data_IF_739610717738
#
_entry.id   IF_739610717738
#
_cell.length_a   1.000
_cell.length_b   1.000
_cell.length_c   1.000
_cell.angle_alpha   90.00
_cell.angle_beta   90.00
_cell.angle_gamma   90.00
#
_symmetry.space_group_name_H-M   'P 1'
#
loop_
_entity.id
_entity.type
_entity.pdbx_description
1 polymer ?
#
# COMPACT_ATOMS: atom_id res chain seq x y z
N UNK A 1 40.39 82.51 40.32
CA UNK A 1 40.58 82.12 39.20
C UNK A 1 39.29 81.99 38.38
N UNK A 2 38.08 82.37 38.93
CA UNK A 2 36.91 82.25 37.57
C UNK A 2 36.02 83.17 37.37
N UNK A 3 37.00 84.51 37.09
CA UNK A 3 36.78 85.50 36.75
C UNK A 3 36.88 85.64 34.95
N UNK A 4 37.56 84.71 34.44
CA UNK A 4 37.61 84.00 32.79
C UNK A 4 36.15 83.19 32.23
N UNK A 5 35.82 82.57 33.15
CA UNK A 5 34.10 81.63 33.20
C UNK A 5 32.95 82.35 32.63
N UNK A 6 33.34 83.70 33.02
CA UNK A 6 31.66 85.01 32.74
C UNK A 6 32.08 85.53 31.65
N UNK A 7 33.11 85.27 31.07
CA UNK A 7 33.45 86.61 29.78
C UNK A 7 32.30 86.22 28.72
N UNK A 8 31.57 86.73 28.47
CA UNK A 8 30.24 86.66 27.28
C UNK A 8 30.75 85.85 26.21
N UNK A 9 32.00 85.67 25.31
CA UNK A 9 32.74 84.81 24.54
C UNK A 9 32.20 83.16 25.20
N UNK A 10 32.50 83.29 26.48
CA UNK A 10 32.26 81.90 27.03
C UNK A 10 30.79 81.13 26.89
N UNK A 11 30.00 82.04 27.18
CA UNK A 11 28.47 82.02 27.17
C UNK A 11 27.79 82.04 25.66
N UNK A 12 28.32 82.68 24.57
CA UNK A 12 28.21 82.79 23.21
C UNK A 12 28.54 80.94 22.86
N UNK A 13 30.00 80.73 22.85
CA UNK A 13 30.76 79.24 23.03
C UNK A 13 29.30 78.35 23.23
N UNK A 14 29.40 78.30 24.43
CA UNK A 14 28.65 77.72 25.40
C UNK A 14 27.38 77.40 24.78
N UNK A 15 26.28 78.54 24.60
CA UNK A 15 24.95 78.70 23.56
C UNK A 15 25.06 77.98 22.48
N UNK A 16 26.20 77.94 21.61
CA UNK A 16 26.53 77.44 19.92
C UNK A 16 26.88 76.07 20.43
N UNK A 17 27.32 75.43 21.29
CA UNK A 17 27.94 73.80 21.66
C UNK A 17 26.35 73.05 22.08
N UNK A 18 25.41 73.86 22.42
CA UNK A 18 23.90 73.71 23.27
C UNK A 18 23.76 73.72 22.03
N UNK A 19 23.23 74.70 20.59
CA UNK A 19 22.75 74.44 19.88
C UNK A 19 23.14 73.26 18.81
N UNK A 20 24.14 72.86 19.02
CA UNK A 20 25.31 71.98 17.42
C UNK A 20 24.44 70.47 18.31
N UNK A 21 24.57 70.18 19.97
CA UNK A 21 24.35 69.59 20.30
C UNK A 21 23.01 68.73 20.27
N UNK A 22 21.86 70.23 20.42
CA UNK A 22 20.49 69.96 20.02
C UNK A 22 20.19 69.38 18.60
N UNK A 23 21.02 70.16 17.69
CA UNK A 23 20.68 70.03 16.47
C UNK A 23 21.16 68.71 15.86
N UNK A 24 22.61 68.06 16.68
CA UNK A 24 22.77 66.74 16.24
C UNK A 24 21.84 65.85 16.79
N UNK A 25 21.64 66.16 17.98
CA UNK A 25 20.53 65.11 18.39
C UNK A 25 19.03 64.70 17.92
N UNK A 26 18.18 66.08 17.35
CA UNK A 26 17.15 66.33 16.50
C UNK A 26 17.74 65.38 14.93
N UNK A 27 18.92 65.52 14.25
CA UNK A 27 19.04 64.94 13.18
C UNK A 27 19.05 63.51 13.55
N UNK A 28 19.89 63.25 14.19
CA UNK A 28 20.25 61.75 14.51
C UNK A 28 18.67 60.96 14.39
N UNK A 29 17.61 61.75 15.45
CA UNK A 29 16.17 60.81 15.63
C UNK A 29 15.58 61.18 14.22
N UNK A 30 15.74 62.80 13.60
CA UNK A 30 15.05 62.77 12.14
C UNK A 30 15.58 61.87 11.19
N UNK A 31 16.86 61.03 11.20
CA UNK A 31 17.25 59.69 10.44
C UNK A 31 16.97 58.73 10.93
N UNK A 32 17.30 58.60 11.99
CA UNK A 32 16.28 57.56 12.63
C UNK A 32 14.99 56.74 12.24
N UNK A 33 13.74 58.28 12.60
CA UNK A 33 12.50 57.63 12.23
C UNK A 33 12.38 57.72 10.50
N UNK A 34 13.47 58.06 9.78
CA UNK A 34 13.43 57.33 8.30
C UNK A 34 14.05 56.24 7.74
N UNK A 35 14.72 56.27 8.44
CA UNK A 35 15.70 54.78 8.11
C UNK A 35 14.96 53.40 8.73
N UNK A 36 14.65 53.63 10.26
CA UNK A 36 13.77 52.41 10.43
C UNK A 36 12.20 52.08 10.46
N UNK A 37 11.49 52.94 9.36
CA UNK A 37 10.20 53.16 9.54
C UNK A 37 9.14 52.67 10.46
N UNK A 38 9.60 53.76 11.58
CA UNK A 38 9.02 53.63 12.68
C UNK A 38 7.26 53.72 12.63
N UNK A 39 6.91 52.99 13.56
CA UNK A 39 5.17 53.02 13.33
C UNK A 39 4.41 52.34 12.12
N UNK A 40 5.17 52.28 10.90
CA UNK A 40 4.73 51.13 9.74
C UNK A 40 4.49 49.97 10.64
N UNK A 41 2.98 49.50 10.57
CA UNK A 41 2.58 47.90 10.88
C UNK A 41 2.07 47.32 10.25
N UNK A 42 1.94 46.26 9.63
CA UNK A 42 0.84 45.64 8.81
C UNK A 42 0.19 44.72 9.68
N UNK A 43 -0.82 44.89 9.88
CA UNK A 43 -1.81 43.44 10.49
C UNK A 43 -1.48 41.93 10.06
N UNK A 44 -1.29 41.20 10.91
CA UNK A 44 -1.50 39.65 10.22
C UNK A 44 -2.65 39.56 9.85
N UNK A 45 -3.15 39.15 8.49
CA UNK A 45 -4.44 38.66 8.09
C UNK A 45 -4.32 37.45 8.62
N UNK A 46 -6.03 36.73 8.91
CA UNK A 46 -6.42 35.71 9.12
C UNK A 46 -6.55 34.84 8.15
N UNK A 47 -5.51 34.06 7.89
CA UNK A 47 -5.42 32.66 6.99
C UNK A 47 -5.82 31.68 7.75
N UNK A 48 -5.92 31.10 9.08
CA UNK A 48 -5.86 29.86 9.73
C UNK A 48 -7.71 29.25 9.09
N UNK A 49 -7.25 27.87 8.67
CA UNK A 49 -8.30 26.94 8.05
C UNK A 49 -8.36 26.97 6.43
N UNK A 50 -8.13 28.24 5.88
CA UNK A 50 -7.64 28.41 5.12
C UNK A 50 -6.76 27.63 3.97
N UNK A 51 -6.92 27.23 2.41
CA UNK A 51 -5.79 26.18 1.77
C UNK A 51 -4.86 27.26 1.68
N UNK A 52 -3.49 26.32 1.84
CA UNK A 52 -2.07 27.09 1.87
C UNK A 52 -2.31 28.24 0.60
N UNK A 53 -2.38 27.78 -0.48
CA UNK A 53 -2.61 29.05 -1.52
C UNK A 53 -3.37 30.03 -1.34
N UNK A 54 -4.88 30.18 -0.95
CA UNK A 54 -5.35 31.14 -0.69
C UNK A 54 -4.32 32.05 0.87
N UNK A 55 -3.84 31.55 1.33
CA UNK A 55 -3.09 31.92 2.85
C UNK A 55 -1.82 32.86 2.00
N UNK A 56 -1.17 32.17 1.14
CA UNK A 56 -0.10 32.18 0.63
C UNK A 56 -0.77 33.50 -0.41
N UNK A 57 -1.76 33.94 -0.82
CA UNK A 57 -2.14 34.79 -1.78
C UNK A 57 -2.30 36.38 -0.96
N UNK A 58 -3.16 35.60 0.40
CA UNK A 58 -3.60 36.72 1.21
C UNK A 58 -2.30 37.17 2.05
N UNK A 59 -1.26 36.89 2.23
CA UNK A 59 -0.13 37.29 3.00
C UNK A 59 0.96 37.83 1.77
N UNK A 60 0.84 37.87 0.55
CA UNK A 60 1.34 38.45 -0.46
C UNK A 60 0.97 39.82 -0.66
N UNK A 61 -0.52 39.79 -0.96
CA UNK A 61 -1.51 40.81 -1.28
C UNK A 61 -1.49 42.29 0.00
N UNK A 62 -0.52 41.86 1.34
CA UNK A 62 -0.44 42.07 2.57
C UNK A 62 0.53 42.76 2.58
N UNK A 63 1.80 42.12 1.88
CA UNK A 63 3.10 42.66 1.79
C UNK A 63 4.09 41.82 2.56
N UNK A 64 3.41 40.34 3.37
CA UNK A 64 4.46 39.77 4.39
C UNK A 64 4.86 38.75 3.51
N UNK A 65 5.92 38.41 3.86
CA UNK A 65 6.80 36.90 3.54
C UNK A 65 6.33 35.84 4.71
N UNK A 66 6.35 34.77 4.13
CA UNK A 66 6.05 33.78 4.57
C UNK A 66 7.06 32.38 4.38
N UNK A 67 7.45 31.54 5.33
CA UNK A 67 7.66 30.56 5.56
C UNK A 67 6.57 29.37 6.13
N UNK A 68 6.93 28.24 4.93
CA UNK A 68 6.27 26.95 5.38
C UNK A 68 6.62 25.66 6.42
N UNK A 69 6.13 25.45 7.49
CA UNK A 69 6.40 24.38 8.58
C UNK A 69 5.55 23.13 8.25
N UNK A 70 6.07 22.14 7.97
CA UNK A 70 4.64 20.86 8.04
C UNK A 70 4.83 20.10 8.84
N UNK A 71 3.54 20.57 9.44
CA UNK A 71 3.38 19.45 10.99
C UNK A 71 3.63 17.86 10.53
N UNK A 72 2.65 17.07 12.09
CA UNK A 72 2.15 15.83 11.51
C UNK A 72 1.02 15.90 11.13
N UNK A 73 1.16 15.11 9.74
CA UNK A 73 -0.57 15.03 9.24
C UNK A 73 -1.65 14.83 9.97
N UNK A 74 -2.80 15.55 9.97
CA UNK A 74 -4.04 14.71 10.63
C UNK A 74 -5.15 14.93 10.17
N UNK A 75 -5.50 13.44 10.46
CA UNK A 75 -6.87 13.36 8.97
C UNK A 75 -8.10 14.42 8.85
N UNK A 76 -7.89 14.89 10.07
CA UNK A 76 -9.04 16.13 10.60
C UNK A 76 -9.11 16.98 9.88
N UNK A 77 -8.19 17.43 9.10
CA UNK A 77 -8.02 18.33 8.67
C UNK A 77 -7.92 18.19 6.88
N UNK A 78 -8.16 19.32 6.34
CA UNK A 78 -7.89 18.97 4.55
C UNK A 78 -6.19 19.03 4.50
N UNK A 79 -5.85 18.52 3.32
CA UNK A 79 -4.73 18.46 3.22
C UNK A 79 -4.50 19.79 2.56
N UNK A 80 -2.66 20.05 3.47
CA UNK A 80 -2.08 21.65 2.95
C UNK A 80 -3.11 22.96 3.44
N UNK A 81 -4.08 22.07 4.29
CA UNK A 81 -4.81 23.30 4.91
C UNK A 81 -3.83 24.02 5.91
N UNK A 82 -3.67 25.31 6.67
CA UNK A 82 -3.32 25.76 7.44
C UNK A 82 -4.04 25.74 8.98
N UNK A 83 -2.90 25.35 9.39
CA UNK A 83 -3.63 24.94 10.91
C UNK A 83 -3.04 25.86 12.13
N UNK A 84 -1.55 26.42 11.86
CA UNK A 84 -1.53 27.45 12.59
C UNK A 84 -0.88 28.57 11.77
N UNK A 85 -0.62 29.38 12.66
CA UNK A 85 0.05 30.91 12.07
C UNK A 85 0.71 31.33 12.88
N UNK A 86 2.08 31.92 12.87
CA UNK A 86 3.07 32.86 13.79
C UNK A 86 4.21 33.58 13.16
N UNK A 87 4.00 35.14 13.39
CA UNK A 87 3.13 35.55 14.76
C UNK A 87 1.11 35.68 14.70
N UNK A 88 0.38 35.44 15.43
CA UNK A 88 -1.11 35.48 15.40
C UNK A 88 -2.04 35.93 14.44
N UNK A 89 -3.07 35.71 14.17
CA UNK A 89 -3.77 36.89 13.31
C UNK A 89 -3.66 38.20 14.47
N UNK A 90 -4.22 39.05 13.82
CA UNK A 90 -4.06 40.65 13.75
C UNK A 90 -3.13 41.13 14.91
N UNK A 91 -1.51 40.29 14.93
CA UNK A 91 -0.78 40.77 15.24
C UNK A 91 -0.15 41.67 14.64
N UNK A 92 0.58 43.04 15.10
CA UNK A 92 1.27 43.75 14.14
C UNK A 92 2.90 43.28 13.64
N UNK A 93 3.37 43.59 12.74
CA UNK A 93 4.49 43.04 12.52
C UNK A 93 5.00 44.09 11.23
N UNK A 94 6.30 44.90 11.23
CA UNK A 94 7.05 45.46 10.18
C UNK A 94 6.72 44.76 8.84
N UNK A 95 6.91 45.59 7.45
CA UNK A 95 6.84 44.86 6.23
C UNK A 95 7.93 43.91 6.06
N UNK A 96 7.57 42.98 5.10
CA UNK A 96 8.64 41.69 4.78
C UNK A 96 9.25 40.96 5.93
N UNK A 97 8.26 40.87 7.27
CA UNK A 97 8.29 39.62 8.30
C UNK A 97 7.78 38.78 7.72
N UNK A 98 8.40 37.49 7.77
CA UNK A 98 8.36 36.17 7.51
C UNK A 98 7.37 35.58 8.47
N UNK A 99 6.34 35.41 8.20
CA UNK A 99 5.03 34.57 8.96
C UNK A 99 5.38 33.48 9.09
N UNK A 100 5.17 32.00 9.97
CA UNK A 100 5.42 30.80 9.80
C UNK A 100 3.76 30.29 9.86
N UNK A 101 3.53 29.73 8.88
CA UNK A 101 2.63 28.99 8.68
C UNK A 101 2.57 27.03 9.00
N UNK A 102 1.76 26.97 9.75
CA UNK A 102 1.76 25.31 10.34
C UNK A 102 1.21 24.77 9.08
N UNK A 103 1.09 24.05 8.58
CA UNK A 103 0.37 23.35 7.29
C UNK A 103 0.10 22.10 7.70
N UNK A 104 -0.96 21.61 7.25
CA UNK A 104 -1.40 20.21 7.52
C UNK A 104 -0.63 19.43 6.15
N UNK A 105 0.32 18.35 6.26
CA UNK A 105 0.66 17.30 4.64
C UNK A 105 -0.57 17.36 4.01
N UNK A 106 0.08 16.72 2.65
CA UNK A 106 -0.55 16.03 2.21
C UNK A 106 -0.89 14.52 2.47
N UNK A 107 -0.14 13.92 3.26
CA UNK A 107 -0.38 12.48 3.48
C UNK A 107 0.46 12.19 4.87
N UNK A 108 0.16 11.09 5.54
CA UNK A 108 1.16 10.66 6.41
C UNK A 108 2.71 10.56 6.04
N UNK A 109 3.41 10.92 7.15
CA UNK A 109 4.81 10.65 6.99
C UNK A 109 5.10 9.62 6.40
N UNK A 110 6.01 9.03 5.78
CA UNK A 110 6.67 7.72 4.76
C UNK A 110 7.49 7.14 6.11
N UNK A 111 7.59 5.68 5.71
CA UNK A 111 7.85 4.59 6.37
C UNK A 111 8.80 4.02 4.91
N UNK A 112 10.06 3.23 5.68
CA UNK A 112 10.29 2.11 4.89
C UNK A 112 9.98 0.75 4.94
N UNK A 113 9.53 0.18 3.94
CA UNK A 113 8.92 -1.44 3.55
C UNK A 113 10.23 -1.97 4.20
N UNK A 114 10.41 -3.26 4.71
CA UNK A 114 11.20 -3.71 5.63
C UNK A 114 11.20 -4.89 4.07
N UNK A 115 12.24 -5.84 4.43
CA UNK A 115 12.69 -7.34 4.08
C UNK A 115 12.15 -8.24 4.28
N UNK A 116 11.13 -8.34 4.00
CA UNK A 116 10.02 -9.35 3.95
C UNK A 116 10.08 -10.67 3.58
N UNK A 117 10.97 -10.51 2.81
CA UNK A 117 11.14 -12.05 1.77
C UNK A 117 11.91 -13.22 1.86
N UNK A 118 10.91 -14.14 1.73
CA UNK A 118 11.33 -15.41 2.90
C UNK A 118 11.09 -15.79 4.04
N UNK A 119 10.06 -14.74 4.48
CA UNK A 119 10.11 -14.97 6.03
C UNK A 119 8.13 -15.36 6.30
N UNK A 120 7.89 -16.43 7.03
CA UNK A 120 6.62 -16.28 7.33
C UNK A 120 5.63 -15.25 7.68
N UNK A 121 4.60 -15.60 7.09
CA UNK A 121 3.24 -14.91 7.41
C UNK A 121 2.81 -14.10 8.31
N UNK A 122 3.23 -15.26 9.95
CA UNK A 122 2.82 -14.45 11.30
C UNK A 122 4.09 -13.63 11.45
N UNK A 123 5.34 -13.68 11.34
CA UNK A 123 6.54 -12.51 11.64
C UNK A 123 6.04 -11.80 10.66
N UNK A 124 6.13 -11.72 9.29
CA UNK A 124 5.92 -10.60 8.52
C UNK A 124 4.22 -9.43 8.70
N UNK A 125 3.42 -9.94 9.19
CA UNK A 125 2.51 -9.45 9.53
C UNK A 125 2.31 -8.63 10.66
N UNK A 126 3.24 -8.90 12.27
CA UNK A 126 3.85 -7.91 13.19
C UNK A 126 5.16 -7.09 13.05
N UNK A 127 5.48 -7.39 12.14
CA UNK A 127 6.82 -6.78 11.84
C UNK A 127 6.37 -5.08 11.15
N UNK A 128 5.50 -5.87 9.83
CA UNK A 128 4.43 -4.82 8.91
C UNK A 128 3.45 -3.59 10.09
N UNK A 129 2.94 -4.31 10.92
CA UNK A 129 2.17 -3.37 12.03
C UNK A 129 3.04 -2.77 12.77
N UNK A 130 3.84 -3.29 13.09
CA UNK A 130 4.94 -2.28 14.22
C UNK A 130 5.60 -1.13 13.55
N UNK A 131 5.93 -1.85 12.22
CA UNK A 131 6.04 -0.02 11.88
C UNK A 131 5.02 1.10 11.14
N UNK A 132 3.64 0.55 11.12
CA UNK A 132 2.55 1.21 11.41
C UNK A 132 2.32 0.87 9.85
N UNK A 133 2.40 0.16 8.75
CA UNK A 133 1.97 -0.33 7.24
C UNK A 133 0.76 -1.02 8.30
N UNK A 134 0.09 -1.55 6.48
CA UNK A 134 -1.01 -2.79 7.14
C UNK A 134 -1.19 -3.78 5.88
N UNK A 135 -2.02 -4.75 6.76
CA UNK A 135 -1.69 -5.93 5.80
C UNK A 135 -2.90 -5.88 5.04
N UNK A 136 -3.42 -6.10 3.36
CA UNK A 136 -4.29 -5.91 3.19
C UNK A 136 -4.15 -7.40 2.08
N UNK A 137 -4.95 -7.83 1.09
CA UNK A 137 -4.99 -9.47 0.76
C UNK A 137 -3.76 -10.20 0.77
N UNK A 138 -4.32 -11.15 0.87
CA UNK A 138 -3.29 -12.39 1.09
C UNK A 138 -3.39 -13.45 -0.05
N UNK A 139 -2.64 -13.15 -1.44
CA UNK A 139 -2.38 -13.97 -2.32
C UNK A 139 -1.67 -14.96 -2.29
N UNK A 140 -2.25 -16.17 -2.55
CA UNK A 140 -2.01 -17.82 -2.47
C UNK A 140 -0.67 -18.48 -3.59
N UNK A 141 0.10 -18.47 -3.68
CA UNK A 141 0.50 -19.30 -4.59
C UNK A 141 1.61 -19.92 -5.02
N UNK A 142 1.46 -21.09 -5.57
CA UNK A 142 2.62 -22.03 -5.60
C UNK A 142 3.92 -22.06 -5.44
N UNK A 143 4.38 -22.57 -4.00
CA UNK A 143 5.70 -22.60 -3.38
C UNK A 143 6.36 -23.42 -2.88
N UNK A 144 7.98 -23.91 -2.93
CA UNK A 144 8.01 -25.06 -2.39
C UNK A 144 8.22 -24.38 -0.38
N UNK A 145 8.30 -23.20 0.06
CA UNK A 145 7.96 -22.65 1.59
C UNK A 145 6.53 -22.02 1.24
N UNK A 146 6.03 -23.19 2.40
CA UNK A 146 4.67 -22.69 2.19
C UNK A 146 4.41 -21.93 3.67
N UNK A 147 3.52 -20.90 3.66
CA UNK A 147 3.49 -19.89 4.83
C UNK A 147 4.57 -18.66 4.27
N UNK A 148 5.58 -19.15 3.73
CA UNK A 148 6.44 -17.80 3.22
C UNK A 148 5.71 -17.32 2.66
N UNK A 149 6.13 -15.64 2.57
CA UNK A 149 6.20 -14.16 1.78
C UNK A 149 7.08 -14.20 0.57
N UNK A 150 7.06 -14.87 -0.64
CA UNK A 150 7.32 -14.44 -1.86
C UNK A 150 7.44 -13.50 -2.84
N UNK A 151 6.21 -12.65 -2.57
CA UNK A 151 6.35 -11.46 -2.81
C UNK A 151 5.09 -10.17 -1.78
N UNK A 152 5.29 -9.06 -2.13
CA UNK A 152 4.78 -8.09 -1.96
C UNK A 152 4.20 -6.99 -3.10
N UNK A 153 2.80 -6.73 -3.00
CA UNK A 153 2.09 -5.68 -4.01
C UNK A 153 1.60 -4.11 -3.46
N UNK A 154 1.82 -3.39 -3.93
CA UNK A 154 1.15 -2.31 -3.83
C UNK A 154 -0.01 -1.61 -4.57
N UNK A 155 -1.31 -1.22 -4.46
CA UNK A 155 -2.08 -1.11 -5.63
C UNK A 155 -1.68 -1.31 -7.14
N UNK A 156 -1.45 -2.83 -6.93
CA UNK A 156 -1.53 -4.18 -7.73
C UNK A 156 -0.43 -4.19 -8.65
N UNK A 157 0.85 -3.46 -8.14
CA UNK A 157 2.02 -3.00 -8.72
C UNK A 157 2.92 -4.12 -7.49
N UNK A 158 4.36 -5.07 -8.02
CA UNK A 158 5.27 -5.46 -7.29
C UNK A 158 6.01 -4.50 -6.73
N UNK A 159 6.14 -4.64 -5.33
CA UNK A 159 6.57 -4.31 -4.33
C UNK A 159 8.12 -4.38 -3.76
N UNK A 160 8.83 -3.79 -3.82
CA UNK A 160 10.57 -3.58 -3.44
C UNK A 160 10.44 -3.37 -2.89
N UNK A 161 11.29 -4.16 -1.16
CA UNK A 161 11.61 -3.76 0.10
C UNK A 161 12.71 -2.92 0.05
N UNK A 162 12.59 -1.60 0.61
CA UNK A 162 13.25 -0.08 0.61
C UNK A 162 12.38 0.63 0.41
N UNK A 163 11.50 0.19 -0.47
CA UNK A 163 10.40 1.08 -0.76
C UNK A 163 9.82 2.41 -0.03
N UNK A 164 9.82 3.72 0.09
CA UNK A 164 8.96 4.34 1.00
C UNK A 164 7.62 4.92 0.73
N UNK A 165 6.72 4.25 1.65
CA UNK A 165 5.32 4.17 1.51
C UNK A 165 5.02 5.23 2.68
N UNK A 166 3.71 5.54 2.22
CA UNK A 166 3.30 6.75 3.72
C UNK A 166 2.46 5.84 4.59
N UNK A 167 3.18 5.97 5.77
CA UNK A 167 2.63 5.41 7.05
C UNK A 167 0.85 4.93 6.81
N UNK A 168 0.30 4.13 7.17
CA UNK A 168 -0.63 3.25 7.32
C UNK A 168 -1.15 2.97 5.67
N UNK A 169 -0.48 2.67 5.12
CA UNK A 169 -0.62 2.14 3.59
C UNK A 169 -0.56 0.78 3.61
N UNK A 170 -1.44 -0.04 3.55
CA UNK A 170 -1.91 -0.99 2.79
C UNK A 170 -1.12 -1.96 1.78
N UNK A 171 -0.49 -3.40 2.11
CA UNK A 171 -0.05 -3.99 1.30
C UNK A 171 -0.56 -5.03 1.31
N UNK A 172 -0.62 -6.03 0.20
CA UNK A 172 -0.76 -7.09 -0.35
C UNK A 172 0.52 -7.81 -0.41
N UNK A 173 0.05 -8.87 0.29
CA UNK A 173 1.06 -10.21 0.20
C UNK A 173 0.97 -11.10 -0.49
N UNK A 174 1.94 -12.01 -1.25
CA UNK A 174 1.90 -12.80 -2.03
C UNK A 174 2.46 -14.41 -1.01
N UNK A 175 1.61 -15.24 -0.61
CA UNK A 175 2.20 -16.26 0.58
C UNK A 175 2.28 -17.52 -0.62
N UNK A 176 3.11 -18.39 -0.16
CA UNK A 176 3.56 -19.59 -0.90
C UNK A 176 2.56 -20.52 0.00
N UNK A 177 1.88 -20.99 -0.83
CA UNK A 177 0.62 -22.15 -0.26
C UNK A 177 1.43 -23.61 -0.28
N UNK A 178 2.66 -23.94 -0.83
CA UNK A 178 3.30 -25.09 -0.90
C UNK A 178 2.99 -25.52 -1.85
N UNK A 179 4.02 -26.75 -2.33
CA UNK A 179 3.83 -27.55 -3.54
C UNK A 179 2.60 -27.71 -4.05
N UNK A 180 1.88 -27.25 -5.58
CA UNK A 180 0.73 -27.83 -5.59
C UNK A 180 0.40 -29.39 -5.80
N UNK A 181 -0.83 -29.76 -4.75
CA UNK A 181 -1.46 -31.15 -4.11
C UNK A 181 -2.07 -32.12 -5.17
N UNK A 182 -2.34 -33.19 -5.20
CA UNK A 182 -3.26 -33.71 -5.86
C UNK A 182 -3.58 -33.97 -7.84
N UNK A 183 -2.16 -33.32 -7.69
CA UNK A 183 -2.03 -33.65 -9.82
C UNK A 183 -2.36 -35.13 -9.58
N UNK A 184 -2.91 -35.33 -10.57
CA UNK A 184 -3.03 -36.82 -11.55
C UNK A 184 -1.92 -37.29 -12.49
N UNK A 185 -1.15 -38.33 -11.60
CA UNK A 185 -0.20 -38.92 -12.31
C UNK A 185 -0.33 -38.89 -14.17
N UNK A 186 0.08 -38.50 -14.89
CA UNK A 186 0.56 -38.53 -16.70
C UNK A 186 0.54 -40.57 -16.85
N UNK A 187 -0.35 -40.76 -17.99
CA UNK A 187 0.11 -41.81 -18.26
C UNK A 187 1.29 -41.80 -19.50
N UNK A 188 2.48 -42.14 -19.52
CA UNK A 188 3.56 -42.32 -20.10
C UNK A 188 3.93 -43.98 -20.19
N UNK A 189 3.22 -45.00 -20.30
CA UNK A 189 3.17 -45.93 -20.48
C UNK A 189 2.56 -45.94 -22.73
N UNK A 190 3.66 -47.05 -23.18
CA UNK A 190 3.82 -46.57 -24.62
C UNK A 190 4.36 -45.86 -25.20
N UNK A 191 4.93 -44.76 -24.84
CA UNK A 191 5.76 -43.69 -25.09
C UNK A 191 7.08 -44.14 -24.95
N UNK A 192 7.75 -43.21 -25.91
CA UNK A 192 9.40 -43.50 -26.03
C UNK A 192 10.25 -42.90 -24.38
N UNK A 193 11.41 -43.23 -23.60
CA UNK A 193 11.74 -42.99 -22.62
C UNK A 193 12.20 -41.21 -22.75
N UNK A 194 12.29 -40.67 -23.55
CA UNK A 194 12.46 -39.15 -23.98
C UNK A 194 10.91 -38.53 -24.10
N UNK A 195 9.72 -39.23 -24.67
CA UNK A 195 8.75 -38.46 -24.29
C UNK A 195 8.11 -38.88 -23.16
N UNK A 196 8.31 -39.50 -22.27
CA UNK A 196 7.27 -40.06 -20.87
C UNK A 196 8.24 -38.81 -20.10
N UNK A 197 9.73 -38.82 -20.14
CA UNK A 197 10.76 -37.68 -19.52
C UNK A 197 10.32 -36.04 -19.58
N UNK A 198 9.57 -35.65 -20.59
CA UNK A 198 9.45 -34.56 -21.05
C UNK A 198 8.25 -34.38 -20.50
N UNK A 199 6.93 -35.05 -20.65
CA UNK A 199 5.62 -35.06 -19.85
C UNK A 199 5.52 -35.11 -18.36
N UNK A 200 6.92 -36.16 -17.77
CA UNK A 200 6.78 -35.96 -16.61
C UNK A 200 7.31 -34.64 -16.07
N UNK A 201 8.01 -33.99 -16.43
CA UNK A 201 8.86 -32.90 -15.83
C UNK A 201 7.56 -31.84 -16.68
N UNK A 202 7.04 -31.56 -17.27
CA UNK A 202 5.70 -30.69 -17.67
C UNK A 202 4.66 -30.46 -16.91
N UNK A 203 3.93 -32.46 -16.01
CA UNK A 203 3.03 -32.59 -15.55
C UNK A 203 3.70 -32.14 -14.14
N UNK A 204 4.65 -31.39 -13.96
CA UNK A 204 5.24 -30.99 -12.17
C UNK A 204 5.66 -32.12 -11.36
N UNK A 205 6.14 -33.22 -12.34
CA UNK A 205 6.35 -34.76 -11.41
C UNK A 205 7.93 -34.60 -11.95
N UNK A 206 8.90 -35.57 -11.13
CA UNK A 206 10.20 -35.85 -11.42
C UNK A 206 10.30 -37.00 -11.98
N UNK A 207 11.71 -37.01 -12.68
CA UNK A 207 11.41 -39.17 -13.22
C UNK A 207 12.83 -39.12 -11.97
N UNK A 208 11.87 -40.52 -11.64
CA UNK A 208 12.60 -41.31 -10.50
C UNK A 208 13.62 -42.34 -11.09
N UNK A 209 13.36 -43.60 -10.64
CA UNK A 209 13.86 -44.96 -11.12
C UNK A 209 13.86 -45.01 -13.05
N UNK A 210 14.90 -45.18 -13.58
CA UNK A 210 14.45 -45.86 -15.28
C UNK A 210 15.05 -47.26 -15.10
N UNK A 211 14.38 -47.88 -15.27
CA UNK A 211 14.90 -49.31 -15.56
C UNK A 211 14.89 -49.92 -16.61
N UNK A 212 15.65 -50.49 -16.91
CA UNK A 212 15.88 -50.78 -18.38
C UNK A 212 16.21 -52.46 -18.76
N UNK A 213 15.35 -52.96 -19.70
CA UNK A 213 15.02 -54.38 -19.65
C UNK A 213 16.07 -55.20 -20.23
N UNK A 214 17.54 -54.44 -20.96
CA UNK A 214 18.48 -55.15 -21.17
C UNK A 214 20.00 -54.42 -20.09
N UNK A 215 19.27 -53.77 -19.22
CA UNK A 215 20.16 -53.11 -18.75
C UNK A 215 21.24 -51.61 -19.01
N UNK A 216 20.80 -51.40 -20.79
CA UNK A 216 21.20 -50.40 -21.42
C UNK A 216 20.11 -49.25 -21.27
N UNK A 217 21.00 -48.00 -20.55
CA UNK A 217 19.86 -46.77 -20.64
C UNK A 217 19.91 -46.12 -22.26
N UNK A 218 18.32 -46.58 -22.53
CA UNK A 218 18.64 -45.67 -24.42
C UNK A 218 17.27 -45.11 -24.22
N UNK A 219 17.08 -43.69 -24.15
CA UNK A 219 16.30 -43.03 -24.70
C UNK A 219 15.14 -43.11 -25.73
N UNK A 220 15.10 -44.17 -26.69
CA UNK A 220 14.39 -44.40 -27.39
C UNK A 220 13.38 -45.53 -27.34
N UNK A 221 13.40 -46.38 -26.25
CA UNK A 221 13.03 -47.39 -25.55
C UNK A 221 11.62 -47.09 -25.09
N UNK A 222 10.91 -48.29 -25.07
CA UNK A 222 9.25 -47.40 -25.02
C UNK A 222 8.88 -48.11 -23.42
N UNK A 223 8.06 -47.38 -22.74
CA UNK A 223 7.96 -47.80 -21.52
C UNK A 223 6.93 -48.65 -21.57
N UNK A 224 7.04 -49.88 -20.69
CA UNK A 224 6.22 -50.38 -20.46
C UNK A 224 5.09 -50.65 -19.67
N UNK A 225 6.25 -49.92 -18.69
CA UNK A 225 5.71 -49.92 -16.90
C UNK A 225 5.76 -48.50 -16.14
N UNK A 226 5.01 -47.95 -15.11
CA UNK A 226 5.03 -46.95 -14.22
C UNK A 226 4.45 -47.08 -13.06
N UNK A 227 5.57 -46.74 -11.93
CA UNK A 227 4.79 -46.12 -10.77
C UNK A 227 5.15 -44.68 -10.16
N UNK A 228 4.31 -43.96 -9.77
CA UNK A 228 2.48 -44.59 -9.47
C UNK A 228 1.48 -44.65 -10.72
N UNK A 229 0.51 -45.57 -10.17
CA UNK A 229 -0.37 -45.69 -11.63
C UNK A 229 -0.97 -44.14 -11.99
N UNK A 230 -1.14 -44.46 -13.77
CA UNK A 230 -1.43 -43.16 -14.06
C UNK A 230 -2.90 -42.98 -13.68
N UNK A 231 -2.73 -41.63 -13.98
CA UNK A 231 -4.52 -40.46 -12.45
C UNK A 231 -4.16 -41.08 -11.18
N UNK A 232 -3.71 -41.50 -10.89
CA UNK A 232 -3.49 -41.97 -9.02
C UNK A 232 -3.17 -40.31 -9.15
N UNK A 233 -3.39 -40.01 -7.89
CA UNK A 233 -3.38 -38.32 -7.70
C UNK A 233 -1.59 -38.06 -6.35
N UNK A 234 -1.03 -37.50 -6.77
CA UNK A 234 0.49 -36.95 -6.11
C UNK A 234 0.78 -35.49 -5.75
N UNK A 235 1.07 -35.30 -5.31
CA UNK A 235 2.16 -34.03 -5.12
C UNK A 235 2.79 -33.59 -5.94
N UNK A 236 3.55 -32.25 -6.18
CA UNK A 236 4.02 -31.54 -7.45
C UNK A 236 5.62 -32.23 -6.42
N UNK A 237 6.41 -32.24 -7.42
CA UNK A 237 7.91 -32.52 -7.43
C UNK A 237 8.03 -34.30 -6.91
N UNK A 238 7.34 -34.97 -6.96
CA UNK A 238 7.18 -36.17 -6.44
C UNK A 238 7.74 -37.37 -7.76
N UNK A 239 8.31 -38.18 -7.79
CA UNK A 239 8.65 -38.78 -8.82
C UNK A 239 7.69 -40.45 -9.24
N UNK A 240 8.08 -40.78 -10.88
CA UNK A 240 7.90 -41.40 -11.48
C UNK A 240 8.57 -42.37 -11.75
N UNK A 241 8.64 -43.30 -11.15
CA UNK A 241 9.36 -44.83 -11.89
C UNK A 241 9.04 -45.42 -13.32
N UNK A 242 9.79 -45.70 -13.95
CA UNK A 242 9.19 -45.93 -15.46
C UNK A 242 10.46 -47.42 -15.61
N UNK A 243 9.73 -48.54 -16.31
CA UNK A 243 10.51 -49.65 -17.08
C UNK A 243 10.14 -49.63 -18.52
N UNK A 244 11.22 -49.69 -19.04
CA UNK A 244 11.58 -49.01 -20.35
C UNK A 244 12.09 -50.56 -21.27
N UNK A 245 11.80 -50.79 -22.71
CA UNK A 245 12.32 -51.84 -23.65
C UNK A 245 11.90 -51.93 -24.63
N UNK A 246 13.16 -52.27 -25.55
CA UNK A 246 12.90 -52.40 -27.05
C UNK A 246 11.85 -53.30 -27.50
N UNK A 247 11.42 -53.81 -26.97
CA UNK A 247 10.01 -55.11 -27.06
C UNK A 247 8.71 -54.33 -26.93
N UNK A 248 7.74 -54.78 -27.61
CA UNK A 248 6.68 -54.62 -27.71
C UNK A 248 5.27 -54.48 -26.00
N UNK A 249 4.46 -54.29 -26.04
CA UNK A 249 4.15 -53.99 -24.36
C UNK A 249 3.39 -55.29 -24.47
N UNK A 250 2.86 -55.67 -25.67
CA UNK A 250 2.49 -57.52 -25.56
C UNK A 250 3.46 -58.59 -24.83
N UNK A 251 4.68 -58.66 -25.63
CA UNK A 251 5.92 -59.06 -25.31
C UNK A 251 6.25 -58.55 -23.85
N UNK A 252 6.23 -57.64 -23.28
CA UNK A 252 6.17 -57.60 -21.98
C UNK A 252 4.96 -57.86 -20.91
N UNK A 253 4.32 -58.37 -21.25
CA UNK A 253 3.08 -58.79 -19.94
C UNK A 253 3.29 -59.37 -19.16
N UNK A 254 4.43 -60.36 -19.42
CA UNK A 254 4.33 -60.96 -17.93
C UNK A 254 5.52 -60.77 -17.19
N UNK A 255 6.12 -59.21 -17.56
CA UNK A 255 6.86 -58.52 -16.25
C UNK A 255 5.57 -57.84 -16.13
N UNK A 256 5.22 -57.30 -16.86
CA UNK A 256 4.27 -56.17 -16.20
C UNK A 256 3.22 -57.00 -15.05
N UNK A 257 2.70 -57.90 -15.17
CA UNK A 257 2.04 -58.69 -14.24
C UNK A 257 3.06 -59.36 -12.96
N UNK A 258 4.33 -59.20 -13.04
CA UNK A 258 5.08 -59.64 -11.49
C UNK A 258 5.69 -57.89 -11.03
N UNK A 259 5.47 -56.97 -11.83
CA UNK A 259 5.25 -55.69 -11.24
C UNK A 259 4.23 -55.26 -10.70
N UNK A 260 3.00 -55.54 -11.54
CA UNK A 260 1.61 -54.97 -11.10
C UNK A 260 1.60 -55.75 -9.33
N UNK A 261 2.19 -57.68 -8.86
CA UNK A 261 2.13 -57.85 -7.69
C UNK A 261 3.18 -57.43 -6.83
N UNK A 262 3.92 -56.59 -7.24
CA UNK A 262 4.71 -55.66 -6.50
C UNK A 262 4.71 -54.74 -5.82
N UNK A 263 3.94 -53.63 -7.14
CA UNK A 263 3.70 -52.29 -6.69
C UNK A 263 2.17 -51.63 -6.90
N UNK A 264 1.43 -52.23 -7.11
CA UNK A 264 0.43 -52.58 -7.18
C UNK A 264 -0.58 -52.71 -5.66
N UNK A 265 -1.07 -52.25 -4.87
CA UNK A 265 -1.77 -52.11 -3.88
C UNK A 265 -2.87 -53.42 -4.21
N UNK A 266 -2.74 -54.26 -3.73
CA UNK A 266 -4.03 -55.62 -3.59
C UNK A 266 -5.09 -54.86 -2.98
N UNK A 267 -5.93 -54.37 -3.72
CA UNK A 267 -7.18 -53.85 -2.89
C UNK A 267 -8.07 -55.67 -3.01
N UNK A 268 -7.73 -56.57 -2.21
CA UNK A 268 -8.03 -57.66 -1.80
C UNK A 268 -9.83 -57.14 -2.07
N UNK A 269 -10.71 -57.44 -2.51
CA UNK A 269 -11.93 -57.67 -2.72
C UNK A 269 -12.09 -57.46 -1.29
N UNK A 270 -12.72 -56.87 -0.49
CA UNK A 270 -13.66 -56.77 1.02
C UNK A 270 -14.67 -58.32 0.66
N UNK A 271 -14.36 -59.07 0.93
CA UNK A 271 -15.18 -59.94 0.90
C UNK A 271 -16.49 -59.45 2.14
N UNK A 272 -17.48 -58.76 1.35
CA UNK A 272 -19.04 -58.76 2.22
C UNK A 272 -18.72 -59.78 3.24
N UNK A 273 -18.59 -60.00 4.67
CA UNK A 273 -18.67 -60.73 5.73
C UNK A 273 -20.28 -61.53 5.13
N UNK A 274 -20.27 -62.79 4.30
CA UNK A 274 -21.70 -63.08 4.62
C UNK A 274 -22.64 -62.93 6.32
N UNK A 275 -22.83 -62.24 6.51
CA UNK A 275 -23.39 -62.17 7.31
C UNK A 275 -24.83 -62.88 7.09
N UNK A 276 -25.14 -64.30 7.52
CA UNK A 276 -26.78 -64.66 6.99
C UNK A 276 -27.57 -64.25 7.38
N UNK A 277 -28.72 -64.44 6.53
CA UNK A 277 -30.04 -63.59 6.87
C UNK A 277 -30.59 -64.18 8.57
N UNK A 278 -30.41 -63.12 9.33
CA UNK A 278 -31.32 -62.69 10.19
C UNK A 278 -31.13 -61.93 11.47
N UNK A 279 -31.62 -60.35 10.92
CA UNK A 279 -31.91 -59.37 11.71
C UNK A 279 -33.35 -58.76 11.58
N UNK A 280 -34.57 -59.51 11.93
CA UNK A 280 -35.46 -58.92 12.13
C UNK A 280 -35.49 -57.31 12.59
N UNK A 281 -35.73 -56.48 11.91
CA UNK A 281 -35.42 -54.77 12.85
C UNK A 281 -36.69 -54.84 13.67
N UNK A 282 -37.15 -55.13 14.29
CA UNK A 282 -38.24 -54.67 15.47
C UNK A 282 -38.27 -53.07 15.69
N UNK A 283 -39.89 -52.56 15.08
CA UNK A 283 -39.13 -50.75 15.23
C UNK A 283 -39.08 -50.55 16.39
N UNK A 284 -38.05 -49.65 16.90
CA UNK A 284 -38.21 -48.56 18.15
C UNK A 284 -39.60 -47.82 18.33
N UNK A 285 -39.96 -47.71 19.52
CA UNK A 285 -41.38 -46.60 19.42
C UNK A 285 -41.04 -45.18 19.20
N UNK A 286 -41.48 -44.70 18.24
CA UNK A 286 -41.48 -43.19 17.56
C UNK A 286 -41.42 -42.21 18.90
N UNK A 287 -40.30 -41.83 19.22
CA UNK A 287 -40.84 -40.66 20.24
C UNK A 287 -41.08 -39.39 19.65
N UNK A 288 -42.21 -38.86 20.31
CA UNK A 288 -42.75 -37.63 20.08
C UNK A 288 -42.03 -36.65 20.19
N UNK A 289 -41.74 -35.77 18.68
CA UNK A 289 -41.35 -34.78 18.09
C UNK A 289 -41.69 -33.75 19.02
N UNK A 290 -40.63 -33.33 19.86
CA UNK A 290 -40.49 -32.03 20.93
C UNK A 290 -41.21 -30.44 19.71
N UNK A 291 -42.17 -30.05 20.80
CA UNK A 291 -42.13 -28.90 20.03
C UNK A 291 -41.48 -27.67 20.19
N UNK A 292 -42.05 -26.62 18.70
CA UNK A 292 -40.94 -25.79 18.52
C UNK A 292 -40.58 -24.62 19.89
N UNK A 293 -39.77 -24.41 20.14
CA UNK A 293 -39.64 -23.02 20.72
C UNK A 293 -39.69 -22.07 20.47
N UNK A 294 -39.96 -21.19 21.16
CA UNK A 294 -40.62 -19.79 20.86
C UNK A 294 -39.35 -18.44 20.67
N UNK A 295 -39.63 -18.53 19.12
CA UNK A 295 -38.47 -17.39 18.60
C UNK A 295 -38.55 -15.77 19.37
N UNK A 296 -37.66 -14.84 19.38
CA UNK A 296 -37.60 -14.08 20.04
C UNK A 296 -38.44 -12.74 19.46
N UNK A 297 -38.90 -11.96 20.64
CA UNK A 297 -40.05 -10.70 20.42
C UNK A 297 -39.00 -9.34 19.72
N UNK A 298 -39.39 -9.23 18.38
CA UNK A 298 -38.35 -7.86 17.88
C UNK A 298 -39.06 -6.11 19.01
N UNK A 299 -37.73 -6.13 19.41
CA UNK A 299 -38.37 -4.42 19.66
C UNK A 299 -39.13 -3.57 18.85
N UNK A 300 -39.86 -3.11 19.46
CA UNK A 300 -40.84 -2.14 18.56
C UNK A 300 -39.91 -0.47 18.68
N UNK A 301 -39.42 -0.13 16.97
CA UNK A 301 -39.42 1.29 16.76
C UNK A 301 -40.20 2.05 16.00
N UNK A 302 -40.76 3.05 16.77
CA UNK A 302 -41.76 4.05 16.02
C UNK A 302 -41.69 4.28 14.60
N UNK A 303 -42.94 4.34 14.45
CA UNK A 303 -42.83 4.82 13.02
C UNK A 303 -43.21 6.46 12.73
N UNK A 304 -42.79 6.40 11.81
CA UNK A 304 -42.69 8.16 11.18
C UNK A 304 -43.44 7.96 9.63
N UNK A 305 -44.67 8.66 9.58
CA UNK A 305 -45.28 8.74 8.49
C UNK A 305 -44.83 9.23 7.42
N UNK A 306 -44.63 8.73 5.86
CA UNK A 306 -44.25 9.28 4.88
C UNK A 306 -45.39 10.54 4.72
N UNK A 307 -45.20 11.89 4.13
CA UNK A 307 -45.78 12.65 3.35
C UNK A 307 -45.73 12.63 2.04
N UNK A 308 -46.66 12.95 1.01
CA UNK A 308 -46.36 13.18 -0.54
C UNK A 308 -45.52 13.62 -1.31
N UNK A 309 -45.13 13.30 -2.15
CA UNK A 309 -43.85 13.71 -3.63
C UNK A 309 -45.03 14.70 -4.29
N UNK A 310 -43.88 15.62 -4.40
CA UNK A 310 -44.64 16.52 -5.82
C UNK A 310 -43.24 16.02 -6.92
N UNK A 311 -43.96 16.13 -7.88
CA UNK A 311 -43.90 15.71 -9.65
C UNK A 311 -42.96 17.01 -9.92
N UNK A 312 -42.31 16.54 -11.56
CA UNK A 312 -41.64 17.67 -12.01
C UNK A 312 -40.02 17.61 -12.05
N UNK A 313 -38.97 17.16 -13.43
CA UNK A 313 -39.41 17.71 -14.63
C UNK A 313 -38.20 16.53 -15.31
N UNK A 314 -38.28 16.34 -16.60
CA UNK A 314 -37.29 15.81 -17.67
C UNK A 314 -36.11 17.14 -18.25
N UNK A 315 -34.84 16.86 -17.38
CA UNK A 315 -33.68 17.81 -19.03
C UNK A 315 -33.95 16.96 -20.09
N UNK A 316 -34.11 18.83 -20.55
CA UNK A 316 -33.80 18.95 -22.27
C UNK A 316 -32.50 19.03 -22.50
N UNK A 317 -31.89 18.54 -24.01
CA UNK A 317 -30.48 18.50 -24.01
C UNK A 317 -30.67 20.07 -24.90
N UNK A 318 -29.12 20.68 -24.88
CA UNK A 318 -29.03 21.84 -25.53
C UNK A 318 -27.27 22.13 -25.46
N UNK A 319 -26.44 21.28 -26.84
CA UNK A 319 -26.17 22.20 -27.94
C UNK A 319 -25.15 22.84 -27.92
N UNK A 320 -23.85 21.91 -29.03
CA UNK A 320 -22.64 22.64 -29.07
C UNK A 320 -22.37 24.06 -28.85
N UNK A 321 -21.54 24.26 -28.27
CA UNK A 321 -21.14 25.95 -28.99
C UNK A 321 -19.10 26.06 -29.27
N UNK A 322 -19.35 26.04 -30.43
CA UNK A 322 -18.06 26.45 -31.65
C UNK A 322 -16.84 26.85 -30.46
N UNK A 323 -15.16 26.66 -31.33
CA UNK A 323 -14.46 27.36 -29.99
C UNK A 323 -13.90 28.73 -31.29
N UNK A 324 -13.79 30.34 -30.56
CA UNK A 324 -13.71 31.01 -30.52
C UNK A 324 -11.64 31.60 -30.46
N UNK A 325 -11.28 32.74 -30.77
CA UNK A 325 -9.85 32.34 -31.22
C UNK A 325 -9.09 32.71 -29.78
N UNK A 326 -7.76 32.33 -30.07
CA UNK A 326 -6.32 32.97 -29.22
C UNK A 326 -6.33 34.12 -29.35
N UNK A 327 -5.30 35.17 -28.54
CA UNK A 327 -4.64 36.17 -28.34
C UNK A 327 -3.61 35.61 -28.36
N UNK A 328 -2.46 36.55 -29.02
CA UNK A 328 -0.80 36.69 -29.34
C UNK A 328 -0.44 36.99 -28.25
N UNK A 329 0.71 36.24 -27.70
CA UNK A 329 1.70 36.75 -26.64
C UNK A 329 2.59 37.71 -27.31
N UNK A 330 2.77 39.08 -25.82
CA UNK A 330 4.45 39.87 -26.41
C UNK A 330 4.23 40.54 -25.23
N UNK A 331 5.33 41.51 -24.26
CA UNK A 331 6.27 40.65 -24.20
C UNK A 331 6.59 40.54 -22.86
N UNK A 332 7.82 40.00 -22.25
CA UNK A 332 8.57 39.37 -20.70
C UNK A 332 8.79 40.33 -19.88
N UNK A 333 8.39 40.42 -18.44
CA UNK A 333 8.61 40.98 -17.75
C UNK A 333 8.83 39.95 -16.26
N UNK A 334 9.78 40.66 -15.42
CA UNK A 334 10.47 40.09 -14.47
C UNK A 334 10.36 38.79 -13.50
N UNK A 335 10.89 37.95 -13.51
CA UNK A 335 11.22 37.16 -12.56
C UNK A 335 11.33 37.17 -10.96
N UNK A 336 10.59 37.43 -10.12
CA UNK A 336 10.49 37.49 -8.78
C UNK A 336 11.23 36.38 -8.60
N UNK A 337 11.90 37.23 -6.83
CA UNK A 337 13.36 35.99 -6.32
C UNK A 337 13.02 35.01 -5.30
N UNK A 338 13.35 33.96 -5.67
CA UNK A 338 13.48 32.36 -5.14
C UNK A 338 13.08 32.92 -3.59
N UNK A 339 11.95 32.44 -2.64
CA UNK A 339 12.03 32.80 -1.50
C UNK A 339 12.30 30.60 -1.21
N UNK A 340 13.26 31.10 0.11
CA UNK A 340 13.78 29.32 0.15
C UNK A 340 12.65 28.28 0.59
N UNK A 341 12.01 27.12 -0.05
CA UNK A 341 11.81 26.40 1.01
C UNK A 341 12.07 25.28 1.34
N UNK A 342 12.76 25.15 2.50
CA UNK A 342 13.30 23.95 3.58
C UNK A 342 11.93 23.08 3.85
N UNK A 343 12.20 21.91 2.92
CA UNK A 343 11.11 20.74 3.55
C UNK A 343 12.41 20.10 3.71
N UNK A 344 12.53 19.64 5.17
CA UNK A 344 13.11 18.41 5.54
C UNK A 344 12.11 17.35 6.00
#
# INVERSE_FOLDING_TARGET
MFKSLFHWKVGLNAVAAIGVLVGLVWLTFRWLELHTNHGKEIPVPNVVNMSMHEAIKALDDAGLEYEIDSGKYDPKYKSFQVLQIYPSPGSRVKESRAIRLRVNPRTWAKVTVPDVLNRYKNTVFTQLERIGLKVGDTIYEPSIQPDAVIGMRYNGTTLAPGTLLPRFSTIDLIIGSGPRRNIAVPNVVGMTVKQAKMIIEQSYFTLGLAEYEDGRSDDSDIVYYQDPAPGSLRDQGMQIDIWASKKTLAEMQGKINALDQVYRVRVDPVTTPDFGEDITYEPEPVRPESAPQPKPKPEVKTEVKPTPKPEAAKPKPTEQKKPEPKPTPKPVEEKPKVKKVVIE
#
